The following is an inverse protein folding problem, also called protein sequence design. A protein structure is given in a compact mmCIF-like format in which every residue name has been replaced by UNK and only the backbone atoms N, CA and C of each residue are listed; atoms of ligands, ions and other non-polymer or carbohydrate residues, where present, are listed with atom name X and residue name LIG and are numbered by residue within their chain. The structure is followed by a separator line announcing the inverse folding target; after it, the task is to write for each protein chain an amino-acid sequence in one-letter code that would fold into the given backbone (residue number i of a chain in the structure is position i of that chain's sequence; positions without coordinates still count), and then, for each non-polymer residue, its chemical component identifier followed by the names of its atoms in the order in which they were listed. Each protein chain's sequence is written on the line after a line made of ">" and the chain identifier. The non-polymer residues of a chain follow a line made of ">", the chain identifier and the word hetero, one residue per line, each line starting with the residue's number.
data_IF_656834938872
#
_entry.id   IF_656834938872
#
_cell.length_a   1.000
_cell.length_b   1.000
_cell.length_c   1.000
_cell.angle_alpha   90.00
_cell.angle_beta   90.00
_cell.angle_gamma   90.00
#
_symmetry.space_group_name_H-M   'P 1'
#
loop_
_entity.id
_entity.type
_entity.pdbx_description
1 polymer ?
#
# COMPACT_ATOMS: atom_id res chain seq x y z
N UNK A 1 4.37 23.68 3.60
CA UNK A 1 2.88 24.23 3.63
C UNK A 1 2.49 22.32 4.79
N UNK A 2 2.16 22.27 5.40
CA UNK A 2 1.78 21.41 5.81
C UNK A 2 0.18 21.12 5.61
N UNK A 3 -0.14 20.02 5.13
CA UNK A 3 -1.35 19.82 4.40
C UNK A 3 -1.93 18.43 5.80
N UNK A 4 -3.62 18.29 5.71
CA UNK A 4 -3.49 17.20 6.81
C UNK A 4 -4.66 17.00 6.16
N UNK A 5 -5.04 15.93 5.50
CA UNK A 5 -6.89 15.17 5.24
C UNK A 5 -6.82 13.95 6.20
N UNK A 6 -8.38 14.06 6.14
CA UNK A 6 -8.92 12.92 7.31
C UNK A 6 -10.06 12.33 6.53
N UNK A 7 -9.55 11.01 6.17
CA UNK A 7 -10.98 10.46 5.16
C UNK A 7 -11.75 9.24 5.98
N UNK A 8 -12.93 8.85 5.47
CA UNK A 8 -13.51 7.83 6.23
C UNK A 8 -13.54 6.71 5.12
N UNK A 9 -13.10 7.17 4.03
CA UNK A 9 -13.23 5.89 2.66
C UNK A 9 -11.39 5.99 2.41
N UNK A 10 -10.65 4.47 2.38
CA UNK A 10 -9.47 4.32 1.19
C UNK A 10 -9.34 4.64 0.28
N UNK A 11 -10.72 5.02 -0.75
CA UNK A 11 -10.45 5.43 -2.19
C UNK A 11 -10.07 6.83 -2.03
N UNK A 12 -10.61 7.58 -1.30
CA UNK A 12 -10.37 9.24 -1.24
C UNK A 12 -8.82 8.88 -0.87
N UNK A 13 -8.36 7.97 -0.09
CA UNK A 13 -6.99 8.41 0.22
C UNK A 13 -6.03 8.12 -1.10
N UNK A 14 -6.52 6.45 -1.33
CA UNK A 14 -5.92 6.66 -2.88
C UNK A 14 -5.86 7.67 -3.94
N UNK A 15 -6.94 8.24 -4.31
CA UNK A 15 -7.38 9.90 -5.26
C UNK A 15 -6.21 10.82 -4.61
N UNK A 16 -5.97 11.13 -3.44
CA UNK A 16 -5.07 11.96 -2.90
C UNK A 16 -3.82 11.44 -3.02
N UNK A 17 -3.43 10.13 -3.26
CA UNK A 17 -2.04 10.14 -3.42
C UNK A 17 -1.58 9.69 -4.88
N UNK A 18 -2.72 9.46 -5.81
CA UNK A 18 -2.79 9.77 -7.35
C UNK A 18 -2.44 11.11 -7.42
N UNK A 19 -2.88 12.19 -7.09
CA UNK A 19 -2.70 13.70 -7.05
C UNK A 19 -1.15 14.01 -6.96
N UNK A 20 -0.73 13.48 -5.94
CA UNK A 20 0.91 13.52 -5.90
C UNK A 20 1.54 12.22 -6.50
N UNK A 21 1.40 12.06 -7.61
CA UNK A 21 1.54 10.90 -8.79
C UNK A 21 1.75 9.91 -8.40
N UNK A 22 1.44 9.10 -7.00
CA UNK A 22 1.48 7.90 -6.99
C UNK A 22 -0.01 7.00 -7.33
N UNK A 23 0.93 6.21 -8.21
CA UNK A 23 -0.43 5.47 -8.82
C UNK A 23 -0.96 4.23 -7.82
N UNK A 24 -1.70 4.14 -6.61
CA UNK A 24 -1.52 3.41 -5.66
C UNK A 24 -3.45 2.98 -5.04
N UNK A 25 -3.41 1.48 -5.19
CA UNK A 25 -5.09 1.61 -5.05
C UNK A 25 -4.87 0.66 -3.79
N UNK A 26 -5.72 1.03 -2.95
CA UNK A 26 -6.07 0.71 -1.24
C UNK A 26 -7.67 -0.15 -1.41
N UNK A 27 -6.99 -1.46 -0.76
CA UNK A 27 -7.87 -2.14 -0.45
C UNK A 27 -8.19 -2.53 1.10
N UNK A 28 -9.31 -1.97 1.98
CA UNK A 28 -9.58 -1.89 3.30
C UNK A 28 -9.85 -3.93 3.59
N UNK A 29 -8.99 -4.34 4.60
CA UNK A 29 -9.21 -5.74 4.54
C UNK A 29 -9.74 -6.60 6.24
N UNK A 30 -10.43 -5.33 6.62
CA UNK A 30 -11.23 -5.82 7.84
C UNK A 30 -12.76 -5.20 7.56
N UNK A 31 -14.18 -5.31 8.06
CA UNK A 31 -15.12 -5.09 7.67
C UNK A 31 -15.67 -3.80 8.78
N UNK A 32 -16.52 -3.12 7.87
CA UNK A 32 -16.79 -1.57 9.13
C UNK A 32 -16.54 -0.70 8.51
N UNK A 33 -16.53 0.73 8.85
CA UNK A 33 -16.49 1.61 8.75
C UNK A 33 -14.97 1.90 8.96
N UNK A 34 -13.81 2.57 8.55
CA UNK A 34 -12.46 3.01 8.49
C UNK A 34 -12.31 4.57 8.22
N UNK A 35 -11.37 4.82 9.53
CA UNK A 35 -11.12 6.41 9.37
C UNK A 35 -9.52 6.44 8.65
N UNK A 36 -8.80 7.15 8.49
CA UNK A 36 -7.93 7.34 7.67
C UNK A 36 -7.45 8.79 7.17
N UNK A 37 -6.14 8.96 7.50
CA UNK A 37 -5.28 10.51 8.04
C UNK A 37 -4.39 10.41 6.46
N UNK A 38 -3.84 11.34 5.76
CA UNK A 38 -2.63 11.75 5.35
C UNK A 38 -2.16 13.14 5.58
N UNK A 39 -1.11 12.97 6.66
CA UNK A 39 -0.06 14.39 6.67
C UNK A 39 1.23 14.48 5.43
N UNK A 40 1.05 15.62 4.69
CA UNK A 40 2.62 16.01 4.16
C UNK A 40 2.55 17.45 3.95
N UNK A 41 4.21 16.99 3.66
CA UNK A 41 5.07 18.15 2.95
C UNK A 41 5.72 18.08 2.02
N UNK A 42 6.08 18.95 1.16
CA UNK A 42 6.79 18.99 -0.34
C UNK A 42 7.80 19.61 -0.22
N UNK A 43 9.30 20.00 -1.07
CA UNK A 43 10.02 20.91 -1.70
C UNK A 43 10.59 20.40 -3.25
N UNK A 44 10.98 21.01 -4.29
CA UNK A 44 11.49 20.55 -4.85
C UNK A 44 12.37 19.45 -5.42
N UNK A 45 12.75 18.82 -4.28
CA UNK A 45 13.79 17.68 -4.35
C UNK A 45 12.65 16.50 -3.54
N UNK A 46 12.22 16.61 -2.47
CA UNK A 46 12.13 15.31 -1.52
C UNK A 46 10.44 15.94 -1.41
N UNK A 47 9.81 14.79 -1.26
CA UNK A 47 8.27 14.81 -0.24
C UNK A 47 7.92 14.10 0.77
N UNK A 48 7.27 13.80 2.26
CA UNK A 48 7.21 13.13 2.94
C UNK A 48 6.03 13.55 3.33
N UNK A 49 5.48 12.11 3.75
CA UNK A 49 4.06 11.91 3.80
C UNK A 49 3.77 11.20 4.92
N UNK A 50 2.87 11.41 5.97
CA UNK A 50 2.50 10.25 6.81
C UNK A 50 1.07 9.96 6.45
N UNK A 51 1.13 8.35 6.35
CA UNK A 51 -0.19 7.98 6.19
C UNK A 51 -0.85 7.07 7.24
N UNK A 52 -2.01 7.56 8.40
CA UNK A 52 -2.67 6.64 9.69
C UNK A 52 -3.73 6.12 9.03
N UNK A 53 -4.54 4.25 9.41
CA UNK A 53 -5.27 4.09 9.21
C UNK A 53 -5.81 3.19 10.70
N UNK A 54 -7.45 3.34 10.59
CA UNK A 54 -7.89 2.74 12.00
C UNK A 54 -7.86 1.45 11.41
N UNK A 55 -7.92 0.50 10.29
CA UNK A 55 -8.33 -0.69 9.72
C UNK A 55 -7.06 -0.99 9.03
N UNK A 56 -7.36 -2.47 8.84
CA UNK A 56 -5.84 -2.68 7.93
C UNK A 56 -6.09 -2.51 6.52
N UNK A 57 -5.16 -2.37 5.97
CA UNK A 57 -4.45 -1.97 4.46
C UNK A 57 -4.06 -2.52 3.59
N UNK A 58 -4.86 -3.35 2.62
CA UNK A 58 -3.82 -3.97 1.52
C UNK A 58 -3.11 -2.54 0.30
N UNK A 59 -2.15 -1.97 0.02
CA UNK A 59 -2.00 -1.29 -1.08
C UNK A 59 -1.39 -2.10 -1.98
N UNK A 60 -1.31 -1.54 -3.28
CA UNK A 60 -1.09 -2.31 -4.60
C UNK A 60 -0.60 -1.09 -5.33
N UNK A 61 0.28 -1.35 -6.06
CA UNK A 61 1.05 -0.15 -6.94
C UNK A 61 2.81 0.30 -7.15
N UNK A 62 2.83 1.46 -7.71
CA UNK A 62 4.11 2.25 -8.01
C UNK A 62 3.99 3.87 -7.60
N UNK A 63 5.11 3.62 -6.88
CA UNK A 63 5.87 5.24 -6.68
C UNK A 63 6.01 6.43 -7.88
N UNK A 64 6.11 7.18 -7.75
CA UNK A 64 6.94 8.31 -8.94
C UNK A 64 7.55 7.67 -10.04
N UNK A 65 8.16 8.26 -11.06
CA UNK A 65 9.24 7.84 -11.81
C UNK A 65 10.41 9.09 -11.51
N UNK A 66 10.15 9.65 -10.51
CA UNK A 66 10.91 11.09 -10.24
C UNK A 66 11.69 10.88 -8.95
N UNK A 67 11.32 9.78 -8.40
CA UNK A 67 11.60 9.73 -6.73
C UNK A 67 11.96 8.22 -6.70
N UNK A 68 12.72 8.15 -5.17
CA UNK A 68 12.73 6.82 -4.14
C UNK A 68 12.18 7.13 -3.69
N UNK A 69 11.72 6.08 -3.25
CA UNK A 69 10.66 6.20 -2.11
C UNK A 69 11.01 5.31 -1.11
N UNK A 70 11.39 5.62 0.45
CA UNK A 70 11.53 4.43 1.21
C UNK A 70 10.20 4.93 1.76
N UNK A 71 9.98 3.95 3.27
CA UNK A 71 9.30 4.01 4.13
C UNK A 71 9.62 3.17 5.29
N UNK A 72 8.63 3.68 6.32
CA UNK A 72 9.08 2.28 7.84
C UNK A 72 7.17 2.96 8.57
N UNK A 73 6.89 1.62 9.22
CA UNK A 73 5.92 1.67 9.91
C UNK A 73 6.37 2.35 11.19
N UNK A 74 5.32 3.32 11.89
CA UNK A 74 5.24 3.23 13.61
C UNK A 74 4.46 2.95 14.29
N UNK A 75 4.21 2.32 15.15
CA UNK A 75 2.91 1.62 15.82
C UNK A 75 2.90 3.06 16.52
N UNK A 76 1.35 2.85 16.18
CA UNK A 76 0.12 4.08 17.35
C UNK A 76 -0.27 3.21 18.69
N UNK A 77 -0.04 1.88 18.76
CA UNK A 77 -0.25 1.48 20.16
C UNK A 77 0.89 -0.09 20.04
N UNK A 78 1.03 -0.56 21.46
CA UNK A 78 1.79 -1.89 21.40
C UNK A 78 0.83 -3.10 21.01
N UNK A 79 1.41 -3.09 19.66
CA UNK A 79 0.90 -4.21 18.30
C UNK A 79 1.36 -5.22 18.38
N UNK A 80 0.43 -6.26 18.70
CA UNK A 80 1.21 -8.08 18.41
C UNK A 80 1.32 -7.86 16.77
N UNK A 81 2.80 -8.07 16.57
CA UNK A 81 3.18 -8.35 15.28
C UNK A 81 2.47 -9.09 14.07
N UNK A 82 2.75 -8.71 12.88
CA UNK A 82 3.59 -7.56 12.18
C UNK A 82 2.77 -6.52 12.03
N UNK A 83 3.63 -5.09 11.83
CA UNK A 83 3.07 -4.00 11.54
C UNK A 83 2.36 -3.74 10.06
N UNK A 84 3.60 -4.38 9.19
CA UNK A 84 3.10 -4.24 8.32
C UNK A 84 4.41 -4.97 7.07
N UNK A 85 3.56 -5.00 5.72
CA UNK A 85 4.48 -5.46 4.59
C UNK A 85 5.15 -4.48 3.42
N UNK A 86 6.07 -4.67 3.20
CA UNK A 86 6.36 -3.37 2.19
C UNK A 86 7.28 -4.28 0.97
N UNK A 87 6.61 -4.77 -0.12
CA UNK A 87 7.39 -5.18 -1.29
C UNK A 87 7.63 -6.87 -0.79
N UNK A 88 6.89 -7.04 0.18
CA UNK A 88 6.82 -8.58 1.04
C UNK A 88 8.26 -8.31 1.96
N UNK A 89 8.74 -7.55 2.32
CA UNK A 89 9.39 -7.23 3.55
C UNK A 89 8.13 -7.25 4.92
N UNK A 90 9.17 -7.89 5.92
CA UNK A 90 8.05 -7.63 7.25
C UNK A 90 8.93 -6.42 7.65
N UNK A 91 8.03 -5.30 7.77
CA UNK A 91 8.07 -3.86 8.67
C UNK A 91 8.07 -4.06 9.98
N UNK A 92 9.33 -3.51 10.81
CA UNK A 92 9.56 -3.64 12.35
C UNK A 92 10.06 -2.04 12.93
N UNK A 93 10.12 -1.77 14.31
CA UNK A 93 10.84 -0.54 14.45
C UNK A 93 11.69 0.16 13.50
N UNK A 94 12.95 -1.38 13.13
CA UNK A 94 14.03 -0.54 12.86
C UNK A 94 14.21 -1.11 10.87
N UNK A 95 13.17 -1.54 10.70
CA UNK A 95 12.98 -1.79 8.95
C UNK A 95 12.65 -0.46 8.41
N UNK A 96 13.67 -0.43 7.42
CA UNK A 96 13.30 0.92 6.38
C UNK A 96 12.95 -0.16 4.64
N UNK A 97 11.67 -0.30 4.81
CA UNK A 97 11.12 -0.38 3.05
C UNK A 97 11.38 0.30 2.14
N UNK A 98 11.58 -0.01 0.78
CA UNK A 98 11.79 0.88 -0.05
C UNK A 98 10.91 0.58 -1.71
N UNK A 99 9.71 1.29 -1.86
CA UNK A 99 9.56 1.36 -3.39
C UNK A 99 10.82 1.93 -4.25
N UNK A 100 11.14 0.57 -4.77
CA UNK A 100 12.66 1.00 -5.31
C UNK A 100 12.12 1.31 -6.68
N UNK A 101 11.67 2.58 -7.39
CA UNK A 101 11.48 3.11 -8.79
C UNK A 101 12.75 2.61 -9.62
N UNK A 102 13.85 1.81 -9.06
CA UNK A 102 14.76 1.30 -10.35
C UNK A 102 14.79 0.43 -11.12
N UNK A 103 13.98 -0.24 -10.40
CA UNK A 103 13.98 -1.99 -10.67
C UNK A 103 12.03 -2.00 -10.66
N UNK A 104 11.10 -1.77 -10.70
CA UNK A 104 9.94 -1.77 -10.63
C UNK A 104 9.59 -1.82 -12.21
N UNK A 105 8.85 -2.73 -12.55
CA UNK A 105 8.25 -2.83 -13.44
C UNK A 105 6.93 -2.37 -12.40
N UNK A 106 5.91 -1.69 -13.07
CA UNK A 106 4.54 -1.02 -12.68
C UNK A 106 3.77 -2.33 -11.87
N UNK A 107 2.96 -2.10 -10.73
CA UNK A 107 2.53 -3.41 -10.31
C UNK A 107 3.21 -4.72 -9.80
N UNK A 108 4.39 -4.16 -9.14
CA UNK A 108 4.98 -5.43 -8.61
C UNK A 108 5.27 -4.87 -6.96
N UNK A 109 4.58 -3.68 -6.68
CA UNK A 109 4.71 -3.11 -5.12
C UNK A 109 3.68 -3.80 -4.32
N UNK A 110 3.65 -4.04 -3.25
CA UNK A 110 2.56 -4.84 -2.62
C UNK A 110 3.04 -4.19 -1.24
N UNK A 111 1.97 -3.89 -0.78
CA UNK A 111 2.48 -3.60 0.85
C UNK A 111 0.98 -3.96 1.78
N UNK A 112 1.12 -4.29 3.26
CA UNK A 112 0.24 -4.39 4.36
C UNK A 112 0.82 -3.68 5.09
N UNK A 113 -0.66 -2.60 5.76
CA UNK A 113 -0.77 -1.93 6.61
C UNK A 113 -1.29 -2.53 7.86
N UNK A 114 -0.67 -3.08 9.49
CA UNK A 114 -1.38 -3.69 9.81
C UNK A 114 -2.34 -2.11 10.58
N UNK A 115 -3.83 -2.26 11.40
CA UNK A 115 -4.35 -1.86 12.48
C UNK A 115 -3.71 -1.12 13.32
N UNK A 116 -3.50 0.36 13.88
CA UNK A 116 -3.52 1.16 14.86
C UNK A 116 -2.10 1.50 14.38
N UNK A 117 -1.70 1.49 13.42
CA UNK A 117 -0.62 1.77 12.74
C UNK A 117 -0.09 3.08 11.74
N UNK A 118 1.33 4.06 11.73
CA UNK A 118 0.89 5.02 10.68
C UNK A 118 2.57 4.49 10.09
N UNK A 119 2.05 4.85 8.83
CA UNK A 119 3.30 4.47 7.57
C UNK A 119 3.67 6.25 7.31
N UNK A 120 5.28 6.41 7.45
CA UNK A 120 5.60 7.48 6.98
C UNK A 120 6.62 7.11 5.89
N UNK A 121 6.16 7.53 4.25
CA UNK A 121 7.02 7.69 3.57
C UNK A 121 7.92 8.87 3.16
N UNK A 122 8.96 8.89 3.05
CA UNK A 122 10.13 9.86 2.40
C UNK A 122 10.99 9.62 0.86
N UNK A 123 9.83 10.20 0.04
CA UNK A 123 10.43 10.52 -1.02
C UNK A 123 11.91 11.58 -1.34
N UNK A 124 12.36 10.86 -1.95
CA UNK A 124 13.90 11.55 -2.19
C UNK A 124 13.84 11.34 -4.00
N UNK A 125 14.38 12.56 -4.36
CA UNK A 125 14.46 12.83 -5.87
C UNK A 125 15.54 12.05 -6.31
N UNK A 126 15.15 10.63 -7.26
CA UNK A 126 16.80 9.96 -7.52
C UNK A 126 17.96 10.53 -8.14
N UNK A 127 17.72 11.34 -8.68
CA UNK A 127 19.16 11.84 -9.38
C UNK A 127 19.96 12.25 -8.26
N UNK A 128 19.51 13.78 -7.30
CA UNK A 128 19.91 13.57 -6.16
C UNK A 128 20.04 12.54 -5.28
N UNK A 129 19.49 12.01 -5.01
CA UNK A 129 20.19 10.96 -4.35
C UNK A 129 21.50 10.14 -4.70
N UNK A 130 21.43 9.59 -5.89
CA UNK A 130 22.57 9.38 -6.88
C UNK A 130 23.50 9.80 -6.90
N UNK A 131 23.34 11.27 -6.79
CA UNK A 131 25.00 11.89 -7.44
C UNK A 131 25.63 12.43 -5.61
N UNK A 132 24.32 12.27 -4.69
CA UNK A 132 25.50 12.69 -3.11
C UNK A 132 25.80 11.62 -2.32
N UNK A 133 25.29 10.09 -2.76
CA UNK A 133 25.55 8.62 -2.71
C UNK A 133 27.16 8.45 -3.61
N UNK A 134 27.27 9.02 -4.86
CA UNK A 134 28.70 8.85 -5.46
C UNK A 134 29.65 9.86 -4.66
N UNK A 135 28.97 11.06 -4.66
CA UNK A 135 30.13 12.29 -3.80
C UNK A 135 30.77 11.46 -2.75
N UNK A 136 29.74 10.71 -1.79
CA UNK A 136 30.07 10.60 -0.56
C UNK A 136 30.88 8.68 -0.43
N UNK A 137 30.95 8.73 -1.84
CA UNK A 137 31.48 7.67 -2.43
C UNK A 137 30.97 5.90 -1.59
N UNK A 138 29.77 6.62 -1.33
CA UNK A 138 28.38 5.51 -0.44
C UNK A 138 28.40 4.21 -1.28
N UNK A 139 29.33 3.28 -1.14
CA UNK A 139 29.44 1.79 -2.46
C UNK A 139 28.18 0.90 -1.94
N UNK A 140 28.41 0.95 -0.25
CA UNK A 140 27.16 -0.19 0.13
C UNK A 140 26.05 0.55 0.26
N UNK A 141 25.71 1.98 0.23
CA UNK A 141 24.19 2.78 0.04
C UNK A 141 23.85 2.08 -1.26
N UNK A 142 24.60 2.59 -2.67
CA UNK A 142 24.31 2.37 -4.24
C UNK A 142 23.84 0.61 -4.22
N UNK A 143 24.84 -0.34 -3.56
CA UNK A 143 24.31 -1.89 -3.45
C UNK A 143 22.77 -1.96 -3.24
N UNK A 144 22.50 -1.89 -2.00
CA UNK A 144 21.53 -1.50 -0.70
C UNK A 144 20.63 -0.96 -1.86
N UNK A 145 20.27 0.29 -2.23
CA UNK A 145 19.76 0.74 -2.79
C UNK A 145 19.31 -0.05 -4.67
N UNK A 146 20.36 -0.66 -4.75
CA UNK A 146 19.96 -1.77 -6.27
C UNK A 146 19.16 -2.78 -5.94
N UNK A 147 19.05 -3.38 -4.65
CA UNK A 147 18.77 -4.77 -4.43
C UNK A 147 16.92 -4.62 -4.27
N UNK A 148 16.36 -3.57 -3.78
CA UNK A 148 14.96 -3.12 -3.72
C UNK A 148 14.38 -3.65 -2.75
N UNK A 149 15.07 -4.20 -1.77
CA UNK A 149 14.71 -5.27 -0.72
C UNK A 149 14.58 -4.46 0.67
N UNK A 150 13.90 -4.18 1.50
CA UNK A 150 13.91 -3.61 2.95
C UNK A 150 15.10 -4.22 3.52
N UNK A 151 15.53 -2.50 4.02
CA UNK A 151 17.13 -2.95 5.20
C UNK A 151 16.65 -2.82 6.71
N UNK A 152 17.48 -3.75 7.38
CA UNK A 152 17.15 -3.76 8.78
C UNK A 152 18.51 -2.39 9.15
N UNK A 153 17.72 -1.59 9.76
CA UNK A 153 18.83 -0.23 10.41
C UNK A 153 19.07 -0.21 11.52
N UNK A 154 20.13 -0.52 12.61
CA UNK A 154 20.74 -0.83 13.66
C UNK A 154 21.39 0.59 13.87
N UNK A 155 21.48 1.68 13.72
CA UNK A 155 21.89 2.84 13.82
C UNK A 155 20.89 4.41 13.53
N UNK A 156 21.64 5.13 15.04
CA UNK A 156 20.89 6.20 15.60
C UNK A 156 20.62 7.37 14.74
N UNK A 157 21.26 7.04 13.58
CA UNK A 157 20.72 7.83 12.18
C UNK A 157 19.26 7.62 11.98
N UNK A 158 18.85 6.50 11.87
CA UNK A 158 17.44 6.22 11.32
C UNK A 158 16.77 6.63 12.50
N UNK A 159 16.74 6.27 13.78
CA UNK A 159 16.26 7.37 15.35
C UNK A 159 16.29 8.90 14.99
N UNK A 160 17.20 9.59 14.49
CA UNK A 160 17.17 10.62 14.05
C UNK A 160 16.30 11.06 12.42
N UNK A 161 16.33 10.32 11.58
CA UNK A 161 15.47 10.68 10.20
C UNK A 161 13.96 10.48 10.70
N UNK A 162 13.74 9.05 12.06
CA UNK A 162 12.22 9.58 11.98
C UNK A 162 11.62 10.61 12.95
N UNK A 163 12.59 11.14 13.88
CA UNK A 163 12.18 11.84 14.88
C UNK A 163 12.30 14.01 13.43
N UNK A 164 13.22 13.41 13.05
CA UNK A 164 12.78 15.10 11.88
C UNK A 164 12.10 14.81 11.11
N UNK A 165 11.27 13.59 10.45
CA UNK A 165 10.30 13.33 9.84
C UNK A 165 8.98 13.81 10.80
N UNK A 166 8.59 13.16 12.00
CA UNK A 166 7.81 13.44 12.48
C UNK A 166 7.54 15.06 12.93
N UNK A 167 8.33 15.77 13.25
CA UNK A 167 8.89 17.38 13.54
C UNK A 167 8.78 18.20 12.46
N UNK A 168 9.19 17.67 11.18
CA UNK A 168 8.85 18.48 9.87
C UNK A 168 7.32 18.28 9.56
N UNK A 169 6.62 17.02 9.35
CA UNK A 169 5.29 16.62 9.09
C UNK A 169 4.33 17.48 10.36
N UNK A 170 4.94 18.16 11.48
CA UNK A 170 4.11 18.70 12.22
C UNK A 170 4.18 20.48 11.79
N UNK A 171 5.52 20.95 11.47
CA UNK A 171 5.81 22.36 11.24
C UNK A 171 5.80 22.51 9.53
N UNK A 172 5.25 21.35 8.96
CA UNK A 172 5.32 21.84 7.04
C UNK A 172 6.76 22.36 6.77
N UNK A 173 7.61 22.37 6.98
CA UNK A 173 9.05 22.81 6.85
C UNK A 173 9.91 21.66 6.84
N UNK A 174 10.68 21.61 5.71
CA UNK A 174 11.56 20.42 5.39
C UNK A 174 12.71 21.11 4.80
N UNK A 175 13.56 20.95 5.43
CA UNK A 175 15.28 20.54 5.08
C UNK A 175 16.09 19.32 4.18
N UNK A 176 16.08 19.58 3.03
CA UNK A 176 16.51 18.24 2.13
C UNK A 176 17.63 17.34 2.55
N UNK A 177 18.70 18.69 2.94
CA UNK A 177 19.96 18.34 2.84
C UNK A 177 20.01 17.16 4.35
N UNK A 178 19.56 17.28 5.15
CA UNK A 178 19.02 16.86 6.75
C UNK A 178 18.76 15.12 6.03
N UNK A 179 17.84 15.09 5.04
CA UNK A 179 17.33 13.70 5.04
C UNK A 179 18.38 13.31 4.26
N UNK A 180 19.12 13.53 3.05
CA UNK A 180 19.97 12.70 2.12
C UNK A 180 21.02 12.72 2.66
N UNK A 181 21.43 13.74 4.20
CA UNK A 181 22.58 12.87 4.93
C UNK A 181 22.15 11.63 5.57
N UNK A 182 21.11 11.53 6.31
CA UNK A 182 20.71 10.63 6.98
C UNK A 182 20.23 9.57 6.06
N UNK A 183 19.53 9.72 5.52
CA UNK A 183 19.40 8.53 4.69
C UNK A 183 20.25 7.81 3.81
N UNK A 184 21.51 8.69 3.59
CA UNK A 184 23.15 8.00 2.86
C UNK A 184 23.54 7.49 4.02
N UNK A 185 23.87 7.82 5.61
CA UNK A 185 23.56 6.92 6.65
C UNK A 185 22.98 5.24 6.51
N UNK A 186 22.02 5.68 6.76
CA UNK A 186 20.73 4.08 6.78
C UNK A 186 20.81 3.61 6.07
N UNK A 187 21.27 3.77 4.60
CA UNK A 187 21.46 3.02 3.26
C UNK A 187 23.18 2.32 3.60
N UNK A 188 24.23 3.13 4.06
CA UNK A 188 25.24 2.61 3.78
C UNK A 188 25.57 1.57 5.36
N UNK A 189 24.93 1.62 6.32
CA UNK A 189 24.86 0.92 7.67
C UNK A 189 23.69 -0.23 7.40
N UNK A 190 22.87 0.27 6.88
CA UNK A 190 21.87 -0.84 6.86
C UNK A 190 22.01 -2.23 6.07
N UNK A 191 21.49 -3.23 6.98
CA UNK A 191 21.45 -4.68 6.64
C UNK A 191 20.53 -5.85 5.86
N UNK A 192 20.48 -6.07 5.15
CA UNK A 192 19.39 -7.21 4.39
C UNK A 192 19.51 -8.43 5.67
N UNK A 193 18.23 -9.06 6.53
CA UNK A 193 18.30 -9.84 6.95
C UNK A 193 18.42 -10.99 6.09
N UNK A 194 19.06 -12.47 5.98
CA UNK A 194 19.33 -13.28 5.30
C UNK A 194 18.03 -14.19 5.97
N UNK A 195 17.15 -13.58 4.58
CA UNK A 195 15.77 -14.35 4.80
C UNK A 195 15.95 -15.84 4.64
N UNK A 196 15.59 -16.68 5.44
CA UNK A 196 15.24 -17.85 5.64
C UNK A 196 14.24 -18.34 4.54
N UNK A 197 15.12 -19.43 3.75
CA UNK A 197 14.35 -19.82 2.33
C UNK A 197 12.82 -20.17 2.26
N UNK A 198 12.34 -20.27 3.52
CA UNK A 198 10.21 -20.42 3.38
C UNK A 198 10.23 -19.21 3.22
N UNK A 199 10.95 -17.91 3.88
CA UNK A 199 10.25 -16.56 3.97
C UNK A 199 10.10 -15.85 2.91
N UNK A 200 11.11 -16.21 1.51
CA UNK A 200 11.01 -15.66 0.73
C UNK A 200 10.30 -16.63 -0.05
N UNK A 201 10.08 -17.87 -0.27
CA UNK A 201 8.91 -18.63 -0.96
C UNK A 201 7.13 -17.73 -0.69
N UNK A 202 7.04 -17.77 0.65
CA UNK A 202 5.96 -17.01 1.31
C UNK A 202 5.62 -15.60 0.91
N UNK A 203 6.53 -14.93 0.84
CA UNK A 203 6.62 -13.73 -0.06
C UNK A 203 6.46 -13.62 -1.64
N UNK A 204 7.29 -14.40 -2.46
CA UNK A 204 6.60 -14.60 -3.38
C UNK A 204 5.13 -15.35 -3.74
N UNK A 205 4.68 -16.06 -3.44
CA UNK A 205 3.28 -16.48 -3.28
C UNK A 205 2.27 -15.44 -2.71
N UNK A 206 2.66 -14.49 -1.86
CA UNK A 206 1.82 -13.53 -1.44
C UNK A 206 1.87 -12.09 -2.77
N UNK A 207 2.86 -12.23 -3.21
CA UNK A 207 2.50 -11.32 -4.16
C UNK A 207 1.97 -11.98 -5.29
N UNK A 208 2.14 -13.20 -5.74
CA UNK A 208 1.26 -13.55 -6.95
C UNK A 208 -0.19 -13.89 -6.71
N UNK A 209 0.00 -14.05 -5.13
CA UNK A 209 -1.90 -13.83 -4.57
C UNK A 209 -3.04 -12.33 -4.58
N UNK A 210 -1.47 -11.50 -4.21
CA UNK A 210 -2.00 -9.94 -4.71
C UNK A 210 -2.78 -9.57 -5.99
N UNK A 211 -1.24 -9.74 -7.04
CA UNK A 211 -1.91 -10.14 -8.30
C UNK A 211 -2.55 -10.48 -9.34
N UNK A 212 -3.41 -11.70 -8.36
CA UNK A 212 -4.03 -12.65 -8.84
C UNK A 212 -5.45 -12.32 -8.34
N UNK A 213 -5.32 -11.79 -7.27
CA UNK A 213 -6.54 -10.76 -6.63
C UNK A 213 -7.14 -9.04 -7.59
N UNK A 214 -6.26 -9.07 -8.02
CA UNK A 214 -6.60 -7.66 -9.17
C UNK A 214 -6.13 -7.86 -10.47
N UNK A 215 -6.30 -9.03 -10.86
CA UNK A 215 -6.09 -9.42 -12.45
C UNK A 215 -7.82 -9.30 -12.79
N UNK A 216 -7.90 -8.26 -13.95
CA UNK A 216 -9.55 -7.99 -14.20
C UNK A 216 -10.13 -8.97 -14.97
N UNK A 217 -9.49 -10.24 -15.18
CA UNK A 217 -10.58 -11.51 -16.00
C UNK A 217 -10.94 -12.55 -14.74
N UNK A 218 -10.30 -12.31 -13.57
CA UNK A 218 -10.44 -13.00 -12.34
C UNK A 218 -11.47 -12.24 -11.50
N UNK A 219 -11.07 -10.94 -11.42
CA UNK A 219 -12.80 -10.10 -10.90
C UNK A 219 -14.02 -10.55 -11.69
N UNK A 220 -14.36 -10.47 -12.73
CA UNK A 220 -15.02 -10.85 -13.45
C UNK A 220 -16.30 -11.92 -13.50
N UNK A 221 -14.83 -13.22 -13.39
CA UNK A 221 -15.24 -14.71 -13.30
C UNK A 221 -14.48 -15.02 -11.97
N UNK A 222 -15.19 -15.06 -10.99
CA UNK A 222 -14.47 -16.10 -9.80
C UNK A 222 -14.13 -17.00 -9.58
N UNK A 223 -12.81 -17.08 -9.01
CA UNK A 223 -12.33 -18.68 -8.93
C UNK A 223 -12.51 -19.37 -8.02
N UNK A 224 -13.02 -20.84 -7.98
CA UNK A 224 -13.36 -21.28 -6.76
C UNK A 224 -11.69 -21.51 -5.66
N UNK A 225 -11.43 -22.28 -4.64
CA UNK A 225 -10.82 -22.12 -4.24
C UNK A 225 -9.58 -23.38 -4.34
N UNK A 226 -10.41 -24.59 -5.13
CA UNK A 226 -9.47 -25.54 -6.20
C UNK A 226 -8.54 -24.87 -7.20
N UNK A 227 -9.38 -24.02 -8.01
CA UNK A 227 -8.93 -22.99 -9.24
C UNK A 227 -7.20 -22.15 -9.11
N UNK A 228 -8.15 -21.74 -7.55
CA UNK A 228 -7.10 -20.85 -6.65
C UNK A 228 -5.34 -21.85 -7.00
N UNK A 229 -6.09 -23.14 -6.25
CA UNK A 229 -4.80 -23.76 -5.57
C UNK A 229 -4.13 -24.45 -6.84
N UNK A 230 -4.99 -24.79 -7.69
CA UNK A 230 -4.23 -25.14 -9.14
C UNK A 230 -3.43 -24.01 -9.86
N UNK A 231 -3.72 -23.03 -10.33
CA UNK A 231 -3.08 -21.61 -10.64
C UNK A 231 -2.05 -20.86 -9.43
N UNK A 232 -1.74 -21.38 -8.42
CA UNK A 232 -0.67 -20.95 -7.46
C UNK A 232 0.27 -21.88 -7.19
N UNK A 233 -0.38 -23.07 -7.97
CA UNK A 233 0.67 -24.38 -7.44
C UNK A 233 0.58 -24.58 -6.42
N UNK A 234 -0.25 -24.80 -4.95
CA UNK A 234 -0.29 -24.46 -3.40
C UNK A 234 -1.08 -25.43 -3.18
N UNK A 235 -1.09 -26.31 -2.16
CA UNK A 235 -1.77 -27.31 -1.67
C UNK A 235 -2.92 -26.38 -0.60
N UNK A 236 -3.98 -26.53 -0.61
CA UNK A 236 -5.12 -25.96 -0.03
C UNK A 236 -4.84 -25.05 1.74
N UNK A 237 -4.35 -25.79 2.91
CA UNK A 237 -3.92 -26.27 4.00
C UNK A 237 -2.33 -25.06 3.70
N UNK A 238 -1.66 -24.54 3.31
CA UNK A 238 -1.00 -24.33 2.99
C UNK A 238 -0.74 -22.73 2.51
N UNK A 239 -2.28 -22.64 1.35
CA UNK A 239 -2.74 -21.26 0.95
C UNK A 239 -3.50 -20.76 2.24
N UNK A 240 -4.34 -21.60 2.68
CA UNK A 240 -5.08 -20.82 3.84
C UNK A 240 -4.62 -20.17 4.84
N UNK A 241 -3.43 -21.21 5.42
CA UNK A 241 -2.11 -21.08 6.43
C UNK A 241 -1.72 -19.16 6.01
N UNK A 242 -1.12 -19.05 5.12
CA UNK A 242 -0.45 -18.19 4.28
C UNK A 242 -1.05 -16.90 4.50
N UNK A 243 -2.55 -16.98 3.95
CA UNK A 243 -3.50 -15.97 3.83
C UNK A 243 -4.01 -15.31 5.14
N UNK A 244 -4.25 -16.47 5.85
CA UNK A 244 -4.65 -16.08 7.38
C UNK A 244 -3.76 -15.53 8.22
N UNK A 245 -2.34 -15.73 7.92
CA UNK A 245 -1.53 -15.43 8.52
C UNK A 245 -0.47 -13.80 8.22
N UNK A 246 -1.12 -13.65 7.00
CA UNK A 246 -0.37 -12.48 6.50
C UNK A 246 -1.83 -11.55 6.51
N UNK A 247 -3.06 -11.59 6.18
CA UNK A 247 -4.06 -10.91 5.37
C UNK A 247 -5.18 -10.97 6.05
N UNK A 248 -4.88 -11.97 7.70
CA UNK A 248 -6.02 -12.17 8.42
C UNK A 248 -7.18 -13.06 8.13
N UNK A 249 -7.42 -13.75 6.76
CA UNK A 249 -8.37 -14.07 6.15
C UNK A 249 -8.31 -14.86 4.92
N UNK A 250 -9.25 -15.47 4.72
CA UNK A 250 -8.59 -16.62 3.65
C UNK A 250 -9.05 -15.61 1.94
N UNK A 251 -8.23 -16.66 1.24
CA UNK A 251 -8.20 -16.03 -0.42
C UNK A 251 -9.53 -15.71 -0.71
N UNK A 252 -9.98 -16.61 -0.72
CA UNK A 252 -11.83 -15.86 -1.74
C UNK A 252 -12.44 -14.65 -1.13
N UNK A 253 -12.12 -14.63 0.82
CA UNK A 253 -12.66 -13.45 1.31
C UNK A 253 -11.78 -12.43 0.76
N UNK A 254 -10.26 -12.14 1.09
CA UNK A 254 -9.55 -11.34 0.21
C UNK A 254 -9.80 -10.98 -1.42
N UNK A 255 -9.65 -11.75 -2.18
CA UNK A 255 -10.36 -11.78 -3.61
C UNK A 255 -11.86 -10.89 -3.70
N UNK A 256 -12.79 -11.37 -2.92
CA UNK A 256 -13.68 -10.66 -2.51
C UNK A 256 -14.17 -9.03 -1.95
N UNK A 257 -13.35 -9.25 -0.70
CA UNK A 257 -13.00 -7.35 -1.02
C UNK A 257 -12.05 -6.57 -1.90
N UNK A 258 -11.31 -7.42 -2.36
CA UNK A 258 -10.88 -6.64 -3.49
C UNK A 258 -12.01 -5.83 -4.83
N UNK A 259 -13.03 -6.88 -5.17
CA UNK A 259 -13.96 -7.06 -5.79
C UNK A 259 -15.27 -5.88 -5.21
N UNK A 260 -15.09 -6.02 -4.36
CA UNK A 260 -16.25 -5.12 -3.95
C UNK A 260 -15.57 -3.81 -3.70
N UNK A 261 -14.34 -3.27 -3.06
CA UNK A 261 -13.37 -2.28 -3.57
C UNK A 261 -13.55 -1.76 -4.58
N UNK A 262 -13.09 -2.56 -6.23
CA UNK A 262 -13.48 -2.03 -7.43
C UNK A 262 -14.60 -1.61 -7.79
N UNK A 263 -15.49 -2.50 -6.85
CA UNK A 263 -16.95 -2.04 -7.82
C UNK A 263 -17.55 -0.76 -7.18
N UNK A 264 -16.63 -0.25 -5.91
CA UNK A 264 -17.14 0.75 -5.16
C UNK A 264 -16.15 1.83 -5.96
N UNK A 265 -15.11 1.73 -6.59
CA UNK A 265 -14.47 2.67 -7.10
C UNK A 265 -15.19 2.61 -8.31
N UNK A 266 -15.52 1.96 -9.06
CA UNK A 266 -16.73 1.81 -10.45
C UNK A 266 -17.68 3.01 -9.95
N UNK A 267 -18.35 2.44 -9.41
CA UNK A 267 -20.02 3.58 -8.36
C UNK A 267 -19.19 4.89 -8.49
N UNK A 268 -18.49 5.34 -7.90
CA UNK A 268 -17.65 6.81 -8.05
C UNK A 268 -17.60 7.53 -8.90
N UNK A 269 -16.45 6.94 -9.54
CA UNK A 269 -15.67 7.24 -10.91
C UNK A 269 -16.65 7.30 -12.39
N UNK A 270 -17.59 6.42 -12.38
CA UNK A 270 -18.50 6.12 -13.70
C UNK A 270 -19.77 7.02 -13.62
N UNK A 271 -20.33 7.75 -12.54
CA UNK A 271 -21.04 8.95 -12.48
C UNK A 271 -20.14 10.44 -13.05
N UNK A 272 -18.98 10.54 -12.95
CA UNK A 272 -18.44 11.69 -13.50
C UNK A 272 -17.87 11.91 -15.14
N UNK A 273 -17.95 10.73 -15.54
CA UNK A 273 -17.33 10.51 -17.27
C UNK A 273 -18.96 10.77 -17.63
N UNK A 274 -19.13 12.24 -18.23
CA UNK A 274 -20.21 12.69 -18.93
C UNK A 274 -20.34 12.14 -20.47
N UNK A 275 -20.76 11.22 -20.68
CA UNK A 275 -20.73 10.30 -21.32
C UNK A 275 -21.06 8.64 -21.40
N UNK A 276 -22.30 8.42 -21.21
CA UNK A 276 -22.65 6.98 -21.60
C UNK A 276 -22.76 5.98 -20.40
N UNK A 277 -24.22 6.04 -19.87
CA UNK A 277 -24.48 4.64 -18.93
C UNK A 277 -24.48 5.05 -18.04
N UNK A 278 -25.93 4.91 -17.90
CA UNK A 278 -26.34 4.66 -16.45
C UNK A 278 -26.11 3.67 -15.68
N UNK A 279 -24.82 3.43 -15.96
CA UNK A 279 -24.75 1.95 -15.04
C UNK A 279 -24.79 1.49 -13.82
N UNK A 280 -26.28 0.73 -13.77
CA UNK A 280 -27.00 0.14 -12.85
C UNK A 280 -26.21 -0.70 -12.15
N UNK A 281 -26.69 -0.51 -10.51
CA UNK A 281 -25.80 -1.36 -9.31
C UNK A 281 -25.71 -2.76 -9.95
N UNK A 282 -26.82 -3.16 -10.45
CA UNK A 282 -26.50 -4.73 -10.97
C UNK A 282 -25.83 -4.83 -11.95
N UNK A 283 -25.72 -3.73 -12.84
CA UNK A 283 -24.29 -4.12 -13.68
C UNK A 283 -23.10 -3.92 -13.57
N UNK A 284 -22.95 -3.25 -11.95
CA UNK A 284 -21.66 -2.95 -11.94
C UNK A 284 -21.56 -4.00 -10.81
N UNK A 285 -22.75 -4.84 -10.04
CA UNK A 285 -22.46 -5.68 -9.49
C UNK A 285 -21.85 -7.21 -10.22
N UNK A 286 -22.53 -6.80 -11.75
CA UNK A 286 -22.23 -7.88 -12.92
C UNK A 286 -20.88 -7.97 -13.30
N UNK A 287 -20.47 -7.23 -13.55
CA UNK A 287 -18.98 -6.83 -14.10
C UNK A 287 -18.03 -7.25 -13.12
N UNK A 288 -17.88 -6.94 -11.84
CA UNK A 288 -17.13 -7.79 -10.83
C UNK A 288 -17.59 -9.30 -10.37
N UNK A 289 -18.48 -9.93 -10.98
CA UNK A 289 -18.39 -11.31 -10.74
C UNK A 289 -19.83 -11.49 -9.44
N UNK A 290 -20.32 -10.97 -9.28
CA UNK A 290 -21.66 -10.82 -8.38
C UNK A 290 -22.87 -11.25 -9.07
N UNK A 291 -23.25 -12.55 -9.07
CA UNK A 291 -24.19 -12.80 -9.59
C UNK A 291 -25.16 -12.67 -9.28
N UNK A 292 -25.84 -11.85 -7.87
CA UNK A 292 -26.92 -11.84 -7.11
C UNK A 292 -26.81 -10.53 -6.55
N UNK A 293 -27.38 -9.58 -6.87
CA UNK A 293 -27.68 -8.07 -6.39
C UNK A 293 -27.81 -7.78 -4.68
N UNK A 294 -28.68 -8.68 -4.40
CA UNK A 294 -29.24 -8.91 -2.94
C UNK A 294 -28.00 -9.29 -2.35
N UNK A 295 -27.02 -10.09 -2.51
CA UNK A 295 -26.24 -10.35 -1.77
C UNK A 295 -25.04 -9.93 -1.77
N UNK A 296 -25.07 -8.72 -3.19
CA UNK A 296 -23.77 -8.31 -3.29
C UNK A 296 -24.41 -7.05 -2.23
N UNK A 297 -25.44 -5.89 -2.29
CA UNK A 297 -25.34 -5.22 -1.37
C UNK A 297 -25.60 -5.72 -0.10
N UNK A 298 -25.61 -6.71 0.51
CA UNK A 298 -25.45 -6.96 1.72
C UNK A 298 -24.17 -7.11 2.27
N UNK A 299 -23.08 -7.87 0.93
CA UNK A 299 -22.02 -8.28 1.64
C UNK A 299 -21.14 -6.59 1.24
N UNK A 300 -21.55 -5.93 0.64
CA UNK A 300 -21.02 -4.56 0.61
C UNK A 300 -21.30 -3.30 2.14
N UNK A 301 -22.71 -3.53 2.10
CA UNK A 301 -22.84 -3.21 3.29
C UNK A 301 -22.20 -3.55 4.51
N UNK A 302 -21.67 -5.08 4.34
CA UNK A 302 -21.02 -5.39 5.88
C UNK A 302 -19.47 -4.71 5.86
N UNK A 303 -19.08 -4.63 4.80
CA UNK A 303 -17.96 -4.00 4.05
C UNK A 303 -17.34 -2.50 4.17
N UNK A 304 -18.38 -1.59 4.44
CA UNK A 304 -18.32 -0.53 4.09
C UNK A 304 -19.24 0.59 5.23
N UNK A 305 -20.02 0.06 5.39
CA UNK A 305 -21.19 -0.08 6.63
C UNK A 305 -22.33 0.94 5.80
N UNK A 306 -22.10 1.36 4.47
CA UNK A 306 -23.11 1.63 3.18
C UNK A 306 -24.01 1.22 2.22
N UNK A 307 -24.79 1.48 2.09
CA UNK A 307 -25.22 0.45 0.52
C UNK A 307 -25.16 1.43 -0.14
N UNK A 308 -24.45 -0.25 -1.67
CA UNK A 308 -24.20 0.94 -2.85
C UNK A 308 -24.92 1.73 -3.57
N UNK A 309 -26.50 1.96 -3.08
CA UNK A 309 -27.02 3.29 -3.80
C UNK A 309 -26.54 4.56 -2.98
N UNK A 310 -26.34 4.59 -1.91
CA UNK A 310 -25.44 5.61 -1.11
C UNK A 310 -24.46 6.11 -1.93
N UNK A 311 -23.08 4.92 -2.58
CA UNK A 311 -22.23 5.35 -3.08
C UNK A 311 -22.41 5.74 -4.09
N UNK A 312 -23.48 5.15 -5.02
CA UNK A 312 -23.55 5.52 -6.49
C UNK A 312 -23.96 6.94 -6.57
N UNK A 313 -25.13 7.65 -5.40
CA UNK A 313 -25.79 8.62 -5.82
C UNK A 313 -24.85 10.31 -5.29
N UNK A 314 -23.74 9.37 -4.18
CA UNK A 314 -22.33 10.71 -3.99
C UNK A 314 -21.49 10.59 -5.19
N UNK A 315 -21.15 9.73 -6.06
CA UNK A 315 -20.89 9.74 -6.84
C UNK A 315 -20.92 10.83 -7.86
N UNK A 316 -22.48 10.82 -8.04
CA UNK A 316 -23.20 11.57 -9.26
C UNK A 316 -23.00 13.34 -8.75
N UNK A 317 -22.20 13.32 -7.65
CA UNK A 317 -22.59 14.89 -7.01
C UNK A 317 -21.12 15.23 -7.17
N UNK A 318 -20.04 14.79 -7.72
CA UNK A 318 -18.78 15.64 -7.84
C UNK A 318 -18.73 14.49 -9.47
#
# INVERSE_FOLDING_TARGET
>A
MNIKFSYTDPLQLSETLQEYGQAIRITQLENGEGSYSMAHTKSSCMALAEISASKPLLYEGWGTSWSVDFNWITPMRKANYPFGYCEGFDMNDNSLGGFNTFHSNPGDSWGKYSESCSSTACMLDKKTLLNKLQECKASQAIANLSESIGLIIDHEAFSQLRRLARRDLVRGILNPSKYYDLMTICLEEGSHKLHKKKQMKNQRLLGEIVNLSHDPDKMSTPMSLSDVCQHLNVGQASLYRTCQDYFGMGIIEMMTQVRLEEARRSMIYHSTASNCDNNTIREIAIRFGFKHQGRFSRRYFTSFGELPSHTLKRGKLF
#
